data_IF_397705569988
#
_entry.id   IF_397705569988
#
_cell.length_a   1.000
_cell.length_b   1.000
_cell.length_c   1.000
_cell.angle_alpha   90.00
_cell.angle_beta   90.00
_cell.angle_gamma   90.00
#
_symmetry.space_group_name_H-M   'P 1'
#
loop_
_entity.id
_entity.type
_entity.pdbx_description
1 polymer ?
#
# COMPACT_ATOMS: atom_id res chain seq x y z
N UNK A 1 -3.38 -15.14 2.27
CA UNK A 1 -1.82 -15.06 1.15
C UNK A 1 -0.95 -13.88 1.75
N UNK A 2 0.22 -13.97 2.14
CA UNK A 2 1.39 -12.87 2.06
C UNK A 2 1.61 -12.58 0.86
N UNK A 3 2.22 -11.06 0.82
CA UNK A 3 2.85 -10.42 -0.25
C UNK A 3 4.49 -10.22 -0.36
N UNK A 4 5.08 -11.35 0.38
CA UNK A 4 6.57 -11.66 0.22
C UNK A 4 6.79 -11.27 -1.10
N UNK A 5 8.07 -10.66 -1.32
CA UNK A 5 8.79 -10.02 -2.20
C UNK A 5 9.14 -8.44 -2.59
N UNK A 6 9.27 -8.46 -3.20
CA UNK A 6 9.19 -6.58 -3.97
C UNK A 6 8.31 -6.45 -4.96
N UNK A 7 8.53 -4.84 -4.44
CA UNK A 7 7.28 -4.46 -5.57
C UNK A 7 7.44 -3.24 -6.08
N UNK A 8 7.16 -3.00 -7.12
CA UNK A 8 7.53 -1.81 -7.83
C UNK A 8 6.06 -0.68 -8.17
N UNK A 9 5.79 0.39 -7.68
CA UNK A 9 4.31 1.12 -8.29
C UNK A 9 4.47 1.81 -9.50
N UNK A 10 3.65 1.09 -10.32
CA UNK A 10 3.65 1.31 -12.12
C UNK A 10 2.50 2.46 -12.40
N UNK A 11 1.17 2.35 -11.21
CA UNK A 11 0.32 3.88 -11.38
C UNK A 11 -0.30 3.86 -9.70
N UNK A 12 -0.64 5.05 -9.53
CA UNK A 12 -1.01 5.79 -8.10
C UNK A 12 -2.01 6.71 -8.62
N UNK A 13 -2.93 6.29 -7.50
CA UNK A 13 -4.54 7.34 -7.51
C UNK A 13 -4.42 7.79 -6.34
N UNK A 14 -4.79 9.51 -5.66
CA UNK A 14 -4.84 10.19 -4.66
C UNK A 14 -5.94 11.35 -4.70
N UNK A 15 -6.90 10.71 -4.05
CA UNK A 15 -8.31 11.97 -3.83
C UNK A 15 -8.82 11.59 -5.18
N UNK A 16 -8.49 10.73 -6.15
CA UNK A 16 -9.47 10.54 -7.52
C UNK A 16 -8.26 10.52 -8.26
N UNK A 17 -7.08 11.38 -8.20
CA UNK A 17 -5.99 12.11 -9.13
C UNK A 17 -5.13 11.03 -9.45
N UNK A 18 -4.99 11.24 -10.77
CA UNK A 18 -3.45 10.17 -11.30
C UNK A 18 -2.28 10.76 -10.63
N UNK A 19 -1.65 10.27 -9.97
CA UNK A 19 -0.58 10.61 -9.87
C UNK A 19 0.87 10.92 -10.78
N UNK A 20 1.65 11.95 -11.15
CA UNK A 20 2.93 11.80 -11.91
C UNK A 20 3.49 10.36 -11.77
N UNK A 21 3.96 9.68 -12.52
CA UNK A 21 5.21 8.48 -12.48
C UNK A 21 6.17 9.00 -11.62
N UNK A 22 7.11 10.29 -11.90
CA UNK A 22 7.85 10.88 -10.92
C UNK A 22 8.07 10.88 -9.46
N UNK A 23 6.98 11.04 -9.04
CA UNK A 23 6.26 10.87 -7.60
C UNK A 23 6.24 9.61 -6.99
N UNK A 24 6.18 8.47 -7.98
CA UNK A 24 6.40 7.18 -7.35
C UNK A 24 7.38 6.52 -7.70
N UNK A 25 7.92 6.85 -8.87
CA UNK A 25 8.63 5.83 -9.35
C UNK A 25 10.06 5.55 -8.64
N UNK A 26 10.59 6.31 -8.23
CA UNK A 26 11.75 6.29 -6.53
C UNK A 26 11.18 5.24 -5.98
N UNK A 27 10.29 5.06 -5.35
CA UNK A 27 9.43 4.07 -4.62
C UNK A 27 9.42 2.64 -4.93
N UNK A 28 9.84 1.74 -3.43
CA UNK A 28 9.54 0.34 -3.51
C UNK A 28 9.12 -0.52 -2.50
N UNK A 29 7.83 -1.23 -2.56
CA UNK A 29 7.89 -1.82 -1.14
C UNK A 29 8.18 -3.17 -0.82
N UNK A 30 9.02 -3.35 -0.15
CA UNK A 30 9.50 -4.88 -0.24
C UNK A 30 8.72 -5.46 1.42
N UNK A 31 8.47 -6.82 0.81
CA UNK A 31 7.04 -7.53 2.15
C UNK A 31 8.12 -8.74 2.34
N UNK A 32 8.67 -9.24 3.87
CA UNK A 32 8.99 -10.65 4.35
C UNK A 32 8.16 -10.97 5.36
N UNK A 33 7.07 -11.80 5.08
CA UNK A 33 6.33 -12.28 6.36
C UNK A 33 5.43 -11.51 6.74
N UNK A 34 5.61 -10.88 7.89
CA UNK A 34 4.93 -10.09 8.66
C UNK A 34 5.38 -8.62 8.36
N UNK A 35 6.57 -8.48 7.96
CA UNK A 35 7.41 -7.12 7.75
C UNK A 35 7.76 -6.39 6.58
N UNK A 36 7.68 -5.58 6.52
CA UNK A 36 7.35 -4.43 5.10
C UNK A 36 8.52 -3.30 5.18
N UNK A 37 9.21 -3.22 4.22
CA UNK A 37 10.22 -1.99 3.97
C UNK A 37 9.61 -1.27 3.10
N UNK A 38 9.26 0.26 3.23
CA UNK A 38 9.17 1.13 2.13
C UNK A 38 9.55 1.84 1.64
N UNK A 39 10.73 2.41 0.76
CA UNK A 39 11.91 2.56 0.42
C UNK A 39 11.58 4.20 -0.62
N UNK A 40 11.61 5.35 -0.28
CA UNK A 40 11.26 6.61 -1.16
C UNK A 40 12.29 7.42 -0.97
N UNK A 41 13.30 7.31 -1.52
CA UNK A 41 14.95 8.38 -1.65
C UNK A 41 15.76 7.56 -0.76
N UNK A 42 15.98 8.46 0.75
CA UNK A 42 17.07 7.69 1.45
C UNK A 42 16.71 7.57 2.70
N UNK A 43 15.20 7.52 2.78
CA UNK A 43 14.34 7.39 4.55
C UNK A 43 13.39 6.40 4.45
N UNK A 44 14.09 5.42 4.93
CA UNK A 44 12.80 3.78 5.02
C UNK A 44 11.57 4.17 6.15
N UNK A 45 10.48 3.33 5.22
CA UNK A 45 9.44 3.64 6.12
C UNK A 45 9.17 1.98 6.24
N UNK A 46 9.39 1.65 7.73
CA UNK A 46 9.46 0.50 8.17
C UNK A 46 8.47 -0.14 9.17
N UNK A 47 7.67 -1.39 8.86
CA UNK A 47 7.01 -1.76 10.26
C UNK A 47 6.32 -3.07 9.98
N UNK A 48 5.28 -3.00 10.70
CA UNK A 48 4.74 -4.71 10.51
C UNK A 48 3.51 -4.82 9.81
N UNK A 49 2.90 -5.74 9.16
CA UNK A 49 1.73 -6.19 8.54
C UNK A 49 0.89 -6.99 9.20
N UNK A 50 -0.39 -6.92 9.44
CA UNK A 50 -1.23 -7.45 10.01
C UNK A 50 -2.33 -8.20 8.83
N UNK A 51 -2.28 -9.31 8.29
CA UNK A 51 -3.38 -9.78 7.44
C UNK A 51 -4.59 -10.01 8.03
N UNK A 52 -5.59 -9.68 6.78
CA UNK A 52 -6.96 -10.05 6.95
C UNK A 52 -7.16 -11.19 5.69
N UNK A 53 -6.80 -12.21 5.71
CA UNK A 53 -7.19 -12.60 4.21
C UNK A 53 -8.43 -13.81 3.55
N UNK A 54 -9.20 -13.46 5.02
CA UNK A 54 -10.50 -13.86 5.01
C UNK A 54 -11.64 -13.11 4.77
N UNK A 55 -11.43 -11.89 4.96
CA UNK A 55 -12.12 -11.09 4.66
C UNK A 55 -12.50 -10.69 3.37
N UNK A 56 -13.78 -9.91 2.95
CA UNK A 56 -14.24 -9.87 1.43
C UNK A 56 -14.57 -8.12 1.18
N UNK A 57 -13.31 -7.26 0.70
CA UNK A 57 -12.03 -7.50 0.03
C UNK A 57 -10.55 -8.12 1.47
N UNK A 58 -9.63 -8.43 1.06
CA UNK A 58 -8.73 -9.03 2.09
C UNK A 58 -8.16 -7.91 2.53
N UNK A 59 -7.65 -7.96 3.27
CA UNK A 59 -7.18 -6.41 4.31
C UNK A 59 -5.82 -6.57 5.24
N UNK A 60 -5.82 -5.37 4.95
CA UNK A 60 -4.23 -5.10 5.70
C UNK A 60 -4.07 -4.10 7.22
N UNK A 61 -3.28 -4.35 7.87
CA UNK A 61 -3.06 -3.22 9.20
C UNK A 61 -1.48 -2.70 8.87
N UNK A 62 -1.24 -1.99 8.57
CA UNK A 62 0.52 -1.50 8.43
C UNK A 62 0.42 -0.72 9.38
N UNK A 63 1.18 -1.11 10.06
CA UNK A 63 1.96 0.24 11.47
C UNK A 63 3.30 -0.06 11.47
N UNK A 64 3.66 1.51 11.39
CA UNK A 64 5.12 1.83 11.42
C UNK A 64 5.24 1.57 12.45
N UNK A 65 7.12 1.04 12.92
CA UNK A 65 7.65 0.99 13.74
C UNK A 65 9.03 2.33 13.32
N UNK A 66 9.54 2.45 12.32
CA UNK A 66 10.27 2.90 11.81
C UNK A 66 10.33 4.30 10.80
N UNK A 67 10.34 5.67 10.78
CA UNK A 67 10.55 6.12 9.54
C UNK A 67 9.20 7.42 9.62
N UNK A 68 8.30 7.49 8.55
CA UNK A 68 7.87 8.87 8.80
C UNK A 68 6.14 8.81 9.16
N UNK A 69 5.83 7.38 8.99
CA UNK A 69 4.68 6.49 9.56
C UNK A 69 4.67 6.15 11.30
N UNK A 70 5.86 5.78 11.44
CA UNK A 70 6.14 5.39 12.97
C UNK A 70 5.08 5.96 14.31
N UNK A 71 4.54 4.52 14.97
CA UNK A 71 3.38 4.76 15.45
C UNK A 71 2.01 5.01 14.66
N UNK A 72 1.91 4.43 13.65
CA UNK A 72 1.04 4.91 13.05
C UNK A 72 0.25 3.77 12.48
N UNK A 73 -1.20 3.51 12.50
CA UNK A 73 -1.43 1.95 11.76
C UNK A 73 -2.41 2.43 10.28
N UNK A 74 -1.99 2.32 9.15
CA UNK A 74 -2.47 2.50 8.09
C UNK A 74 -3.75 1.22 7.49
N UNK A 75 -4.73 1.61 7.10
CA UNK A 75 -5.35 0.05 6.65
C UNK A 75 -5.83 0.02 5.40
N UNK A 76 -5.57 -0.81 4.94
CA UNK A 76 -6.01 -0.75 3.25
C UNK A 76 -6.53 -2.17 2.93
N UNK A 77 -6.82 -2.41 1.86
CA UNK A 77 -7.25 -3.62 1.27
C UNK A 77 -6.43 -3.82 -0.11
N UNK A 78 -6.37 -5.15 -0.44
CA UNK A 78 -5.72 -5.58 -0.75
C UNK A 78 -6.38 -6.99 -2.04
N UNK A 79 -5.58 -6.88 -3.24
CA UNK A 79 -5.70 -7.91 -4.15
C UNK A 79 -4.76 -8.09 -5.10
N UNK A 80 -4.60 -9.33 -5.61
CA UNK A 80 -3.66 -9.92 -6.82
C UNK A 80 -3.85 -10.39 -7.93
N UNK A 81 -3.99 -9.50 -8.80
CA UNK A 81 -4.95 -9.82 -10.02
C UNK A 81 -3.96 -9.93 -11.18
N UNK A 82 -4.23 -11.10 -12.46
CA UNK A 82 -3.48 -10.29 -13.45
C UNK A 82 -2.06 -9.95 -13.73
N UNK A 83 -1.14 -10.73 -12.39
CA UNK A 83 0.21 -10.62 -11.80
C UNK A 83 0.31 -9.52 -11.36
N UNK A 84 -0.32 -8.26 -11.12
CA UNK A 84 -0.61 -6.98 -10.60
C UNK A 84 -0.60 -7.13 -9.13
N UNK A 85 -0.08 -6.54 -7.80
CA UNK A 85 -0.62 -6.26 -6.96
C UNK A 85 -1.43 -4.65 -6.43
N UNK A 86 -2.65 -4.65 -6.12
CA UNK A 86 -3.70 -3.42 -5.86
C UNK A 86 -3.26 -3.27 -4.50
N UNK A 87 -3.21 -2.25 -4.11
CA UNK A 87 -3.40 -2.07 -2.55
C UNK A 87 -3.98 -0.81 -2.65
N UNK A 88 -5.00 -0.67 -1.59
CA UNK A 88 -6.09 0.46 -1.41
C UNK A 88 -5.62 0.95 0.08
N UNK A 89 -4.87 2.22 0.09
CA UNK A 89 -5.24 2.71 1.69
C UNK A 89 -6.17 3.48 1.92
N UNK A 90 -6.45 3.59 3.01
CA UNK A 90 -7.23 4.85 3.84
C UNK A 90 -6.11 5.83 4.76
N UNK A 91 -5.39 6.57 3.96
CA UNK A 91 -4.13 7.39 4.52
C UNK A 91 -4.69 8.53 5.60
N UNK A 92 -5.64 8.75 5.40
CA UNK A 92 -6.80 10.34 6.07
C UNK A 92 -7.60 9.49 7.22
N UNK A 93 -8.25 8.78 7.34
CA UNK A 93 -8.83 8.01 8.18
C UNK A 93 -8.97 6.33 9.04
N UNK A 94 -9.59 5.97 9.70
CA UNK A 94 -9.39 4.90 10.74
C UNK A 94 -10.10 3.89 9.71
N UNK A 95 -11.07 4.05 9.02
CA UNK A 95 -11.43 2.87 8.22
C UNK A 95 -10.79 2.57 7.44
N UNK A 96 -11.04 1.08 7.44
CA UNK A 96 -10.97 0.36 6.45
C UNK A 96 -11.07 0.59 4.89
N UNK A 97 -11.08 0.82 3.52
CA UNK A 97 -11.44 0.63 2.55
C UNK A 97 -12.60 -0.47 1.77
N UNK A 98 -13.54 -0.40 1.23
CA UNK A 98 -14.13 -0.92 1.00
C UNK A 98 -14.00 -1.16 -0.58
N UNK A 99 -13.96 -0.27 -1.59
CA UNK A 99 -13.67 -0.54 -2.69
C UNK A 99 -12.04 -0.44 -3.84
N UNK A 100 -11.78 -0.65 -4.42
CA UNK A 100 -10.41 -0.39 -4.91
C UNK A 100 -10.45 0.82 -6.29
N UNK A 101 -11.59 2.16 -5.53
CA UNK A 101 -11.53 3.07 -6.25
C UNK A 101 -11.19 4.02 -5.51
N UNK A 102 -10.40 5.20 -6.10
CA UNK A 102 -9.94 6.67 -5.14
C UNK A 102 -10.68 7.69 -6.13
N UNK A 103 -11.53 8.60 -4.93
CA UNK A 103 -12.35 9.71 -5.17
C UNK A 103 -12.27 10.83 -4.54
N UNK A 104 -12.35 12.25 -4.56
CA UNK A 104 -11.97 12.94 -3.97
C UNK A 104 -12.90 12.91 -2.54
N UNK A 105 -14.05 12.12 -2.47
CA UNK A 105 -15.14 12.21 -1.71
C UNK A 105 -14.24 11.08 -0.29
N UNK A 106 -13.76 10.10 -0.72
CA UNK A 106 -12.68 8.77 -0.14
C UNK A 106 -11.35 8.78 0.47
N UNK A 107 -10.70 10.08 -0.55
CA UNK A 107 -9.68 10.29 -0.32
C UNK A 107 -8.73 9.12 -0.60
N UNK A 108 -8.84 7.80 -1.08
CA UNK A 108 -8.14 6.62 -0.37
C UNK A 108 -7.30 7.02 -1.85
N UNK A 109 -5.76 5.98 -1.39
CA UNK A 109 -4.48 6.16 -2.15
C UNK A 109 -4.43 4.62 -2.92
N UNK A 110 -4.85 4.43 -3.92
CA UNK A 110 -4.85 3.09 -4.70
C UNK A 110 -3.51 3.23 -5.36
N UNK A 111 -2.92 1.92 -5.56
CA UNK A 111 -1.78 1.95 -5.88
C UNK A 111 -1.79 0.49 -6.73
N UNK A 112 -1.04 0.90 -7.96
CA UNK A 112 -1.09 -0.48 -8.61
C UNK A 112 0.58 -0.69 -9.03
N UNK A 113 0.74 -2.26 -8.05
CA UNK A 113 2.56 -2.71 -8.14
C UNK A 113 2.83 -3.79 -9.04
N UNK A 114 3.85 -4.04 -9.69
CA UNK A 114 4.28 -5.19 -10.29
C UNK A 114 5.29 -5.81 -9.42
N UNK A 115 5.60 -6.93 -9.83
CA UNK A 115 7.13 -7.63 -9.07
C UNK A 115 7.92 -7.11 -9.39
N UNK A 116 9.21 -6.32 -8.71
CA UNK A 116 10.47 -6.37 -9.25
C UNK A 116 10.81 -6.91 -10.43
N UNK A 117 11.74 -6.18 -10.74
CA UNK A 117 13.05 -7.52 -11.20
C UNK A 117 14.30 -7.83 -10.41
#
# INVERSE_FOLDING_TARGET
MKLDGKWTPIEAQLSGDLLPADIFSSMTLSVTGDKYIITVGSEPDKGTIKYYPYSIPMGLDMTGEEGPNKGRTIKAIYKNTGGYLFICYNLFGDERPKTFTSTPQNRYYLVRYKPAE
#
